data_IF_720059985780
#
_entry.id   IF_720059985780
#
_cell.length_a   1.000
_cell.length_b   1.000
_cell.length_c   1.000
_cell.angle_alpha   90.00
_cell.angle_beta   90.00
_cell.angle_gamma   90.00
#
_symmetry.space_group_name_H-M   'P 1'
#
loop_
_entity.id
_entity.type
_entity.pdbx_description
1 polymer ?
#
# COMPACT_ATOMS: atom_id res chain seq x y z
N UNK A 1 -2.10 20.55 20.14
CA UNK A 1 -0.73 20.46 20.08
C UNK A 1 -0.37 18.88 20.41
N UNK A 2 -0.32 18.01 20.42
CA UNK A 2 -0.40 17.77 18.93
C UNK A 2 -0.42 15.83 19.56
N UNK A 3 -1.35 15.25 18.42
CA UNK A 3 -0.92 13.83 18.32
C UNK A 3 -0.97 13.22 16.89
N UNK A 4 -0.28 13.76 16.13
CA UNK A 4 -0.70 12.97 14.30
C UNK A 4 0.98 12.63 13.91
N UNK A 5 1.96 12.66 15.28
CA UNK A 5 3.20 12.94 14.65
C UNK A 5 3.88 11.02 14.77
N UNK A 6 2.88 10.48 14.98
CA UNK A 6 3.75 8.57 15.21
C UNK A 6 4.15 8.05 14.00
N UNK A 7 3.20 8.43 12.96
CA UNK A 7 3.25 7.70 11.57
C UNK A 7 3.82 8.47 10.59
N UNK A 8 4.23 9.75 10.72
CA UNK A 8 5.08 10.64 9.09
C UNK A 8 6.42 10.65 9.53
N UNK A 9 7.12 9.82 10.68
CA UNK A 9 8.62 9.31 10.99
C UNK A 9 8.80 8.17 10.49
N UNK A 10 8.61 7.18 10.43
CA UNK A 10 8.81 5.60 9.88
C UNK A 10 9.59 5.62 8.44
N UNK A 11 8.83 5.97 7.73
CA UNK A 11 9.20 6.32 5.92
C UNK A 11 10.56 7.23 5.93
N UNK A 12 11.66 7.36 6.31
CA UNK A 12 12.93 7.77 5.94
C UNK A 12 14.03 7.12 4.92
N UNK A 13 12.65 5.78 4.37
CA UNK A 13 13.66 5.32 3.21
C UNK A 13 13.60 6.78 2.31
N UNK A 14 14.47 7.34 1.86
CA UNK A 14 14.38 8.50 0.83
C UNK A 14 14.86 7.94 -0.48
N UNK A 15 13.55 8.53 -1.50
CA UNK A 15 13.70 7.99 -2.93
C UNK A 15 12.12 7.58 -3.24
N UNK A 16 11.33 6.99 -2.40
CA UNK A 16 9.91 6.49 -3.36
C UNK A 16 8.77 7.65 -2.75
N UNK A 17 8.47 8.71 -3.80
CA UNK A 17 7.17 9.61 -3.41
C UNK A 17 6.01 8.80 -3.21
N UNK A 18 6.07 9.06 -2.25
CA UNK A 18 4.49 8.40 -1.33
C UNK A 18 3.17 9.03 -1.84
N UNK A 19 2.63 8.52 -2.32
CA UNK A 19 0.93 9.73 -3.10
C UNK A 19 0.24 9.30 -2.26
N UNK A 20 0.13 8.42 -1.04
CA UNK A 20 -0.51 8.58 0.18
C UNK A 20 -0.72 6.65 0.91
N UNK A 21 -1.33 6.87 1.39
CA UNK A 21 -2.11 5.24 2.21
C UNK A 21 -3.64 5.52 2.35
N UNK A 22 -4.10 3.86 2.81
CA UNK A 22 -4.96 3.56 3.69
C UNK A 22 -5.19 2.60 4.30
N UNK A 23 -5.94 2.36 5.28
CA UNK A 23 -6.22 1.28 6.21
C UNK A 23 -6.67 0.70 5.48
N UNK A 24 -6.86 -0.88 5.57
CA UNK A 24 -7.16 -2.38 4.83
C UNK A 24 -8.11 -2.88 5.97
N UNK A 25 -9.42 -3.19 5.52
CA UNK A 25 -10.33 -2.76 4.54
C UNK A 25 -11.00 -1.58 4.74
N UNK A 26 -10.84 -0.80 3.32
CA UNK A 26 -11.08 0.80 3.52
C UNK A 26 -11.30 1.37 1.78
N UNK A 27 -11.53 1.88 1.66
CA UNK A 27 -11.84 3.41 0.28
C UNK A 27 -11.47 4.63 1.26
N UNK A 28 -10.13 5.20 -0.08
CA UNK A 28 -9.53 6.49 -0.33
C UNK A 28 -9.75 7.09 -1.44
N UNK A 29 -9.63 8.19 -1.49
CA UNK A 29 -9.30 9.03 -2.04
C UNK A 29 -8.29 9.77 -2.52
N UNK A 30 -7.60 9.48 -3.53
CA UNK A 30 -5.83 10.13 -3.47
C UNK A 30 -5.78 11.12 -4.70
N UNK A 31 -4.98 12.00 -4.85
CA UNK A 31 -4.66 12.90 -6.03
C UNK A 31 -3.21 12.36 -6.39
N UNK A 32 -3.25 11.61 -7.59
CA UNK A 32 -2.54 10.69 -8.52
C UNK A 32 -1.67 11.88 -9.48
N UNK A 33 -0.62 12.11 -9.78
CA UNK A 33 0.02 12.57 -11.37
C UNK A 33 -0.21 11.68 -12.15
N UNK A 34 0.02 12.11 -13.77
CA UNK A 34 0.07 11.19 -14.45
C UNK A 34 1.44 10.55 -14.49
N UNK A 35 1.52 9.10 -14.85
CA UNK A 35 2.62 7.93 -15.09
C UNK A 35 2.33 7.02 -14.27
N UNK A 36 3.25 6.05 -13.72
CA UNK A 36 3.29 4.69 -13.13
C UNK A 36 3.28 5.24 -11.64
N UNK A 37 1.93 4.72 -10.88
CA UNK A 37 1.76 4.05 -9.60
C UNK A 37 1.94 3.00 -9.39
N UNK A 38 2.96 2.74 -9.22
CA UNK A 38 3.20 1.58 -8.33
C UNK A 38 2.09 1.36 -6.58
N UNK A 39 1.50 0.11 -6.33
CA UNK A 39 0.99 -0.35 -5.15
C UNK A 39 1.01 -1.32 -4.56
N UNK A 40 1.50 -0.97 -3.04
CA UNK A 40 1.95 -1.98 -1.97
C UNK A 40 0.93 -2.26 -1.03
N UNK A 41 0.93 -3.60 -0.75
CA UNK A 41 0.04 -4.08 0.93
C UNK A 41 1.58 -3.75 1.83
N UNK A 42 0.88 -3.06 2.36
CA UNK A 42 2.00 -3.65 3.99
C UNK A 42 1.45 -3.62 5.24
N UNK A 43 2.01 -4.46 5.78
CA UNK A 43 1.59 -4.58 7.60
C UNK A 43 3.16 -4.13 8.40
N UNK A 44 2.79 -4.43 9.41
CA UNK A 44 3.69 -4.18 10.82
C UNK A 44 3.26 -5.42 11.77
N UNK A 45 4.20 -6.38 11.62
CA UNK A 45 3.73 -7.49 11.87
C UNK A 45 5.24 -8.08 12.95
N UNK A 46 5.16 -9.36 13.29
CA UNK A 46 6.63 -10.33 13.71
C UNK A 46 7.26 -10.33 12.28
N UNK A 47 8.69 -10.58 12.43
CA UNK A 47 9.44 -11.19 11.24
C UNK A 47 9.24 -12.45 11.29
N UNK A 48 9.21 -12.65 10.07
CA UNK A 48 8.66 -14.36 9.82
C UNK A 48 10.45 -14.92 9.95
N UNK A 49 10.63 -15.81 10.94
CA UNK A 49 12.10 -16.75 11.41
C UNK A 49 12.25 -17.67 10.53
N UNK A 50 11.25 -17.90 9.31
CA UNK A 50 11.44 -19.06 8.51
C UNK A 50 11.19 -19.08 7.61
N UNK A 51 12.02 -17.61 7.26
CA UNK A 51 12.64 -17.29 5.69
C UNK A 51 11.26 -17.41 4.93
N UNK A 52 10.15 -17.17 5.12
CA UNK A 52 8.84 -17.29 4.34
C UNK A 52 9.24 -15.89 4.16
N UNK A 53 8.72 -15.53 2.81
CA UNK A 53 8.80 -14.31 2.06
C UNK A 53 7.10 -13.91 2.73
N UNK A 54 6.57 -12.70 2.98
CA UNK A 54 5.97 -12.04 2.84
C UNK A 54 4.85 -11.56 1.80
N UNK A 55 3.84 -12.19 2.40
CA UNK A 55 3.00 -12.51 1.01
C UNK A 55 1.44 -11.91 1.53
N UNK A 56 0.82 -11.17 -0.01
CA UNK A 56 -0.25 -10.78 1.12
C UNK A 56 -1.21 -11.72 1.10
N UNK A 57 -2.42 -11.67 2.27
CA UNK A 57 -3.47 -12.48 2.17
C UNK A 57 -4.47 -13.04 0.87
N UNK A 58 -4.45 -14.50 0.81
CA UNK A 58 -5.22 -14.26 -0.21
C UNK A 58 -6.72 -14.14 -0.59
N UNK A 59 -7.56 -13.33 0.52
CA UNK A 59 -8.65 -12.88 0.48
C UNK A 59 -8.47 -11.19 0.33
N UNK A 60 -7.34 -10.91 -0.14
CA UNK A 60 -7.17 -9.29 -0.53
C UNK A 60 -7.50 -9.09 -1.64
N UNK A 61 -8.55 -8.37 -1.70
CA UNK A 61 -9.14 -7.66 -3.13
C UNK A 61 -8.73 -5.82 -3.26
N UNK A 62 -8.16 -5.53 -4.28
CA UNK A 62 -8.12 -4.11 -4.40
C UNK A 62 -8.41 -3.74 -6.00
N UNK A 63 -8.92 -2.19 -5.78
CA UNK A 63 -9.48 -1.94 -6.95
C UNK A 63 -9.07 -0.40 -7.13
N UNK A 64 -8.66 0.30 -8.22
CA UNK A 64 -8.07 1.55 -8.64
C UNK A 64 -8.63 1.85 -9.33
N UNK A 65 -9.86 3.48 -9.49
CA UNK A 65 -10.05 4.09 -10.46
C UNK A 65 -9.90 5.46 -10.23
N UNK A 66 -10.55 6.62 -11.34
CA UNK A 66 -10.58 7.85 -11.07
C UNK A 66 -11.99 7.91 -10.64
N UNK A 67 -12.16 9.02 -9.80
CA UNK A 67 -13.42 9.19 -9.34
C UNK A 67 -14.74 9.40 -9.87
N UNK A 68 -15.78 9.29 -9.44
CA UNK A 68 -16.96 9.12 -10.13
C UNK A 68 -16.89 7.95 -11.34
N UNK A 69 -15.67 7.19 -11.41
CA UNK A 69 -15.87 5.99 -12.47
C UNK A 69 -16.13 4.68 -11.63
N UNK A 70 -16.21 3.55 -12.29
CA UNK A 70 -15.69 2.14 -11.42
C UNK A 70 -14.25 1.87 -11.45
N UNK A 71 -13.96 1.75 -10.07
CA UNK A 71 -12.69 0.87 -9.90
C UNK A 71 -12.15 -0.16 -10.33
N UNK A 72 -11.26 -0.37 -10.82
CA UNK A 72 -10.87 -1.37 -11.83
C UNK A 72 -10.10 -2.80 -10.70
N UNK A 73 -10.47 -3.93 -10.65
CA UNK A 73 -9.78 -4.41 -9.68
C UNK A 73 -8.10 -4.49 -10.03
N UNK A 74 -7.32 -4.72 -9.28
CA UNK A 74 -6.23 -4.62 -9.73
C UNK A 74 -5.78 -6.55 -8.60
N UNK A 75 -5.30 -7.02 -9.65
CA UNK A 75 -4.96 -8.64 -9.10
C UNK A 75 -3.43 -8.59 -8.43
N UNK A 76 -3.54 -8.59 -7.44
CA UNK A 76 -1.98 -8.71 -6.87
C UNK A 76 -1.12 -9.56 -7.57
N UNK A 77 -0.44 -9.02 -8.52
CA UNK A 77 0.87 -9.85 -9.38
C UNK A 77 2.03 -10.50 -7.99
N UNK A 78 1.62 -11.61 -8.48
CA UNK A 78 3.09 -12.33 -8.16
C UNK A 78 4.38 -12.24 -7.49
N UNK A 79 4.80 -11.03 -7.69
CA UNK A 79 6.38 -10.26 -8.14
C UNK A 79 6.86 -9.97 -7.15
N UNK A 80 8.44 -9.52 -7.22
CA UNK A 80 9.47 -10.07 -6.65
C UNK A 80 9.57 -9.07 -5.64
N UNK A 81 9.02 -7.82 -5.62
CA UNK A 81 9.57 -6.55 -4.46
C UNK A 81 8.76 -7.11 -3.28
N UNK A 82 9.13 -7.75 -2.40
CA UNK A 82 9.08 -7.55 -1.17
C UNK A 82 10.04 -6.86 -0.22
N UNK A 83 9.86 -6.92 0.92
CA UNK A 83 11.09 -6.07 1.85
C UNK A 83 10.32 -6.57 2.86
N UNK A 84 11.66 -6.37 3.93
CA UNK A 84 11.33 -6.31 5.52
C UNK A 84 12.06 -4.92 6.04
N UNK A 85 11.78 -3.81 6.84
CA UNK A 85 12.60 -3.32 7.50
C UNK A 85 11.96 -3.15 9.04
N UNK A 86 12.94 -3.17 9.90
CA UNK A 86 12.71 -2.78 11.02
C UNK A 86 11.93 -1.33 11.33
N UNK A 87 11.13 -1.90 12.72
CA UNK A 87 9.90 -0.32 12.85
C UNK A 87 10.11 -0.44 14.71
N UNK A 88 10.06 0.54 15.57
CA UNK A 88 9.69 0.97 16.74
C UNK A 88 8.70 -0.08 17.27
N UNK A 89 7.88 -0.62 16.67
CA UNK A 89 6.72 -1.78 16.67
C UNK A 89 6.65 -2.88 16.38
N UNK A 90 7.98 -3.29 15.49
CA UNK A 90 8.05 -4.29 15.06
C UNK A 90 9.00 -4.42 13.61
N UNK A 91 8.47 -5.23 12.52
CA UNK A 91 9.08 -5.38 11.22
C UNK A 91 7.81 -4.84 10.41
N UNK A 92 8.01 -3.86 9.84
CA UNK A 92 7.51 -3.22 8.61
C UNK A 92 7.81 -4.31 7.29
N UNK A 93 6.75 -4.78 6.78
CA UNK A 93 6.61 -5.66 5.61
C UNK A 93 6.27 -5.48 4.43
N UNK A 94 6.64 -5.03 2.96
CA UNK A 94 5.73 -4.60 2.19
C UNK A 94 5.78 -5.32 1.13
N UNK A 95 5.05 -5.87 0.33
CA UNK A 95 5.09 -6.38 -1.04
C UNK A 95 4.10 -5.74 -2.48
N UNK A 96 4.73 -5.44 -3.32
CA UNK A 96 3.94 -4.58 -4.63
C UNK A 96 3.14 -5.60 -5.04
N UNK A 97 1.85 -5.01 -5.07
CA UNK A 97 0.45 -5.79 -5.69
C UNK A 97 0.74 -5.96 -7.01
N UNK A 98 0.65 -4.50 -7.73
CA UNK A 98 0.98 -4.22 -9.40
C UNK A 98 1.23 -2.95 -9.43
N UNK A 99 1.25 -2.00 -10.64
CA UNK A 99 1.17 -0.93 -11.56
C UNK A 99 -0.12 -0.39 -11.93
N UNK A 100 -0.28 0.44 -11.64
CA UNK A 100 -1.14 1.72 -12.91
C UNK A 100 -0.71 2.41 -13.67
N UNK A 101 -0.83 2.69 -15.05
CA UNK A 101 -0.52 3.91 -15.30
C UNK A 101 -1.99 4.50 -15.90
N UNK A 102 -1.69 5.84 -14.85
CA UNK A 102 -2.25 7.20 -14.98
C UNK A 102 -1.97 8.29 -16.05
N UNK A 103 -3.02 8.16 -16.80
CA UNK A 103 -3.03 8.79 -18.24
C UNK A 103 -3.07 10.16 -18.15
N UNK A 104 -3.98 10.36 -17.05
CA UNK A 104 -3.96 12.11 -16.48
C UNK A 104 -4.23 12.50 -15.33
N UNK A 105 -3.75 13.67 -14.34
CA UNK A 105 -3.40 13.74 -13.32
C UNK A 105 -5.19 14.07 -12.60
N UNK A 106 -4.98 13.38 -11.45
CA UNK A 106 -6.93 13.98 -10.88
C UNK A 106 -6.88 13.10 -9.64
N UNK A 107 -7.96 13.15 -9.32
CA UNK A 107 -8.40 12.80 -8.27
C UNK A 107 -9.01 11.36 -8.51
N UNK A 108 -8.51 10.41 -7.67
CA UNK A 108 -8.08 8.69 -7.92
C UNK A 108 -9.12 8.12 -6.23
N UNK A 109 -10.18 6.98 -6.80
CA UNK A 109 -10.47 5.83 -5.51
C UNK A 109 -9.88 4.38 -5.76
N UNK A 110 -9.77 4.78 -4.40
CA UNK A 110 -8.76 2.96 -3.95
C UNK A 110 -9.57 2.70 -3.34
N UNK A 111 -10.18 1.09 -2.86
CA UNK A 111 -10.17 0.63 -2.54
C UNK A 111 -9.92 -0.48 -2.25
N UNK A 112 -9.93 -1.06 -0.91
CA UNK A 112 -9.10 -2.44 -0.59
C UNK A 112 -10.57 -3.05 0.37
N UNK A 113 -10.67 -4.35 0.26
CA UNK A 113 -11.15 -5.45 1.12
C UNK A 113 -10.34 -6.75 1.29
N UNK A 114 -10.66 -7.20 2.57
CA UNK A 114 -10.42 -8.50 3.09
C UNK A 114 -8.96 -7.46 4.26
N UNK A 115 -7.91 -8.13 4.11
CA UNK A 115 -6.68 -7.81 4.68
C UNK A 115 -6.69 -8.34 6.24
N UNK A 116 -6.51 -9.50 6.67
CA UNK A 116 -6.05 -10.39 8.08
C UNK A 116 -4.84 -10.11 8.42
N UNK A 117 -4.25 -9.34 9.95
CA UNK A 117 -3.20 -9.01 9.92
C UNK A 117 -2.83 -7.90 11.02
N UNK A 118 -1.92 -7.52 11.24
CA UNK A 118 -1.03 -6.55 12.40
C UNK A 118 -1.86 -5.06 11.90
N UNK A 119 -2.84 -4.40 11.33
CA UNK A 119 -2.60 -2.79 10.98
C UNK A 119 -2.75 -3.04 9.59
N UNK A 120 -3.44 -3.74 8.23
CA UNK A 120 -2.57 -3.82 7.30
C UNK A 120 -3.20 -2.46 6.49
N UNK A 121 -2.29 -2.16 5.61
CA UNK A 121 -2.38 -0.50 4.99
C UNK A 121 -1.94 -0.76 3.07
N UNK A 122 -2.48 -0.22 2.54
CA UNK A 122 -1.97 -0.06 1.31
C UNK A 122 -1.09 1.03 1.01
N UNK A 123 -0.16 1.12 0.46
CA UNK A 123 0.53 2.28 -0.29
C UNK A 123 0.50 2.47 -1.35
N UNK A 124 0.38 4.07 -1.81
CA UNK A 124 0.98 4.25 -3.72
C UNK A 124 2.65 4.79 -3.69
N UNK A 125 3.17 4.28 -4.68
CA UNK A 125 4.08 5.46 -4.87
C UNK A 125 5.00 5.41 -5.99
N UNK A 126 5.97 5.74 -6.40
CA UNK A 126 6.64 5.53 -7.57
C UNK A 126 8.06 4.30 -6.78
#
# INVERSE_FOLDING_TARGET
MGLLDGIGGFLTGASRSAYGWMDVPGTTTLDLPAGEVSIYYCEVGQRSDNGRRFEPPSSLEVGLGPEGGQPVPIVPGRMPLSGEQPTQDGVYQFVKLGEVVVDAPGRWVVTATGGEGGRPHLRLGT
#
